data_IF_817547933311
#
_entry.id   IF_817547933311
#
_cell.length_a   1.000
_cell.length_b   1.000
_cell.length_c   1.000
_cell.angle_alpha   90.00
_cell.angle_beta   90.00
_cell.angle_gamma   90.00
#
_symmetry.space_group_name_H-M   'P 1'
#
loop_
_entity.id
_entity.type
_entity.pdbx_description
1 polymer ?
#
# COMPACT_ATOMS: atom_id res chain seq x y z
N UNK A 1 21.37 -18.49 -14.20
CA UNK A 1 20.01 -17.84 -14.68
C UNK A 1 18.81 -18.49 -13.69
N UNK A 2 18.95 -18.58 -12.32
CA UNK A 2 18.48 -19.32 -11.15
C UNK A 2 17.67 -18.29 -9.95
N UNK A 3 18.22 -16.95 -10.14
CA UNK A 3 17.52 -16.09 -8.94
C UNK A 3 16.74 -14.73 -8.93
N UNK A 4 16.14 -14.76 -10.35
CA UNK A 4 15.70 -13.19 -10.46
C UNK A 4 14.06 -13.01 -10.28
N UNK A 5 13.57 -14.35 -9.67
CA UNK A 5 11.66 -13.99 -9.85
C UNK A 5 11.11 -13.24 -8.91
N UNK A 6 12.06 -13.42 -7.41
CA UNK A 6 11.30 -12.87 -6.17
C UNK A 6 12.16 -11.18 -5.87
N UNK A 7 13.55 -11.42 -6.38
CA UNK A 7 14.05 -9.77 -6.48
C UNK A 7 12.97 -8.78 -7.00
N UNK A 8 11.88 -9.21 -7.87
CA UNK A 8 11.40 -8.20 -8.56
C UNK A 8 10.05 -7.70 -7.78
N UNK A 9 9.30 -8.54 -6.47
CA UNK A 9 8.72 -7.80 -6.38
C UNK A 9 8.66 -6.99 -5.46
N UNK A 10 9.89 -6.70 -5.19
CA UNK A 10 10.05 -5.31 -4.06
C UNK A 10 10.24 -4.07 -4.42
N UNK A 11 10.77 -4.25 -5.77
CA UNK A 11 11.70 -3.09 -6.94
C UNK A 11 10.50 -2.64 -7.76
N UNK A 12 9.48 -2.78 -7.50
CA UNK A 12 8.27 -2.33 -8.73
C UNK A 12 7.97 -0.85 -7.61
N UNK A 13 7.95 -0.79 -6.40
CA UNK A 13 7.19 0.41 -5.91
C UNK A 13 8.13 1.67 -5.62
N UNK A 14 9.44 1.22 -5.44
CA UNK A 14 10.49 2.13 -5.56
C UNK A 14 10.91 2.08 -6.64
N UNK A 15 11.10 2.98 -7.50
CA UNK A 15 11.12 3.83 -8.31
C UNK A 15 12.82 4.26 -8.35
N UNK A 16 13.72 3.85 -7.64
CA UNK A 16 14.86 3.93 -7.24
C UNK A 16 15.69 3.97 -8.50
N UNK A 17 15.73 4.59 -9.62
CA UNK A 17 16.89 4.21 -10.64
C UNK A 17 18.38 4.16 -9.77
N UNK A 18 18.04 2.29 -9.47
CA UNK A 18 19.64 2.16 -9.47
C UNK A 18 20.95 2.55 -10.60
N UNK A 19 21.26 3.58 -9.92
CA UNK A 19 22.60 4.14 -10.68
C UNK A 19 23.49 2.71 -10.30
N UNK A 20 23.46 1.27 -11.57
CA UNK A 20 24.57 0.69 -11.68
C UNK A 20 25.64 1.25 -12.24
N UNK A 21 26.46 1.21 -11.25
CA UNK A 21 28.09 2.57 -11.64
C UNK A 21 28.77 1.03 -12.17
N UNK A 22 28.93 0.83 -13.72
CA UNK A 22 29.36 0.09 -14.48
C UNK A 22 30.02 0.94 -15.76
N UNK A 23 31.03 1.53 -15.96
CA UNK A 23 31.28 2.20 -16.65
C UNK A 23 31.71 0.87 -18.16
N UNK A 24 31.02 0.56 -19.16
CA UNK A 24 30.62 0.77 -20.28
C UNK A 24 30.29 1.62 -21.30
N UNK A 25 30.16 2.18 -22.15
CA UNK A 25 29.83 2.50 -23.55
C UNK A 25 28.63 4.07 -23.56
N UNK A 26 28.88 4.93 -23.56
CA UNK A 26 27.96 6.29 -24.12
C UNK A 26 26.77 5.87 -24.94
N UNK A 27 26.14 4.64 -24.27
CA UNK A 27 24.45 4.68 -24.86
C UNK A 27 23.70 5.24 -24.10
N UNK A 28 23.32 6.67 -24.69
CA UNK A 28 21.98 7.24 -23.47
C UNK A 28 21.12 5.82 -23.89
N UNK A 29 20.25 5.83 -22.13
CA UNK A 29 19.36 5.21 -22.32
C UNK A 29 18.24 5.05 -23.23
N UNK A 30 18.23 5.02 -24.25
CA UNK A 30 16.27 4.86 -25.17
C UNK A 30 15.26 4.98 -24.46
N UNK A 31 14.68 6.07 -24.66
CA UNK A 31 13.01 6.26 -24.01
C UNK A 31 11.83 4.91 -23.81
N UNK A 32 11.71 5.23 -22.63
CA UNK A 32 10.90 3.57 -22.93
C UNK A 32 9.56 3.73 -22.25
N UNK A 33 9.05 3.19 -23.06
CA UNK A 33 7.53 3.48 -22.56
C UNK A 33 6.80 2.39 -22.49
N UNK A 34 5.95 1.97 -21.47
CA UNK A 34 5.62 0.66 -20.61
C UNK A 34 4.13 0.77 -20.10
N UNK A 35 3.34 -0.48 -20.35
CA UNK A 35 1.71 -0.20 -20.02
C UNK A 35 2.05 -1.61 -19.24
N UNK A 36 1.51 -1.36 -17.81
CA UNK A 36 1.75 -2.52 -16.90
C UNK A 36 -0.13 -2.52 -16.16
N UNK A 37 -0.38 -3.73 -15.04
CA UNK A 37 -0.96 -3.43 -14.79
C UNK A 37 -1.49 -4.86 -14.01
N UNK A 38 -2.92 -4.83 -13.39
CA UNK A 38 -3.48 -6.39 -12.80
C UNK A 38 -5.20 -6.29 -13.15
N UNK A 39 -5.70 -7.43 -12.42
CA UNK A 39 -6.73 -7.59 -12.43
C UNK A 39 -7.09 -8.20 -11.68
N UNK A 40 -7.76 -8.17 -11.07
CA UNK A 40 -8.26 -9.30 -9.40
C UNK A 40 -9.66 -9.52 -9.21
N UNK A 41 -9.86 -10.55 -9.11
CA UNK A 41 -11.51 -10.89 -8.30
C UNK A 41 -11.35 -11.59 -7.22
N UNK A 42 -11.80 -12.04 -6.12
CA UNK A 42 -11.92 -12.93 -5.17
C UNK A 42 -13.33 -13.78 -4.49
N UNK A 43 -13.27 -14.78 -3.84
CA UNK A 43 -14.67 -14.88 -3.31
C UNK A 43 -14.45 -14.93 -1.67
N UNK A 44 -15.02 -14.53 -1.01
CA UNK A 44 -14.79 -14.74 0.43
C UNK A 44 -16.06 -15.36 1.23
N UNK A 45 -15.73 -16.26 2.59
CA UNK A 45 -16.95 -16.62 3.35
C UNK A 45 -15.74 -16.51 4.53
N UNK A 46 -17.25 -15.60 5.43
CA UNK A 46 -17.13 -15.43 6.51
C UNK A 46 -17.22 -16.89 7.43
N UNK A 47 -16.97 -17.18 8.87
CA UNK A 47 -17.31 -18.52 9.54
C UNK A 47 -18.80 -17.88 10.08
N UNK A 48 -19.21 -16.57 10.50
CA UNK A 48 -20.06 -16.14 11.60
C UNK A 48 -21.45 -16.08 10.59
N UNK A 49 -22.69 -15.90 11.35
CA UNK A 49 -23.53 -15.81 10.62
C UNK A 49 -23.70 -14.69 9.41
N UNK A 50 -23.19 -13.51 10.29
CA UNK A 50 -23.17 -12.21 9.58
C UNK A 50 -21.84 -12.11 8.45
N UNK A 51 -22.31 -11.85 6.90
CA UNK A 51 -21.22 -11.90 6.11
C UNK A 51 -20.17 -10.81 6.44
N UNK A 52 -20.09 -9.84 7.33
CA UNK A 52 -19.25 -8.65 7.76
C UNK A 52 -17.73 -9.05 7.87
N UNK A 53 -17.11 -8.55 6.73
CA UNK A 53 -15.48 -8.44 7.25
C UNK A 53 -15.16 -7.32 7.97
N UNK A 54 -13.53 -7.27 8.25
CA UNK A 54 -13.45 -6.10 8.66
C UNK A 54 -12.76 -5.12 7.58
N UNK A 55 -13.94 -3.96 7.45
CA UNK A 55 -13.63 -3.12 6.57
C UNK A 55 -12.41 -3.01 5.91
N UNK A 56 -11.40 -2.81 6.73
CA UNK A 56 -10.03 -2.84 6.60
C UNK A 56 -9.38 -3.71 5.78
N UNK A 57 -10.39 -4.68 5.38
CA UNK A 57 -9.28 -5.89 4.77
C UNK A 57 -9.31 -5.88 3.08
N UNK A 58 -10.13 -4.61 2.56
CA UNK A 58 -9.82 -4.63 0.80
C UNK A 58 -10.54 -5.82 0.07
N UNK A 59 -11.38 -6.77 1.18
CA UNK A 59 -11.57 -7.88 0.25
C UNK A 59 -12.82 -8.03 1.65
N UNK A 60 -13.81 -6.61 1.61
CA UNK A 60 -15.09 -7.25 2.68
C UNK A 60 -16.23 -8.10 2.26
N UNK A 61 -16.46 -7.86 0.93
CA UNK A 61 -17.72 -8.47 0.37
C UNK A 61 -17.77 -9.97 0.50
N UNK A 62 -18.68 -10.84 1.10
CA UNK A 62 -19.06 -12.25 0.84
C UNK A 62 -19.54 -12.71 -0.22
N UNK A 63 -18.95 -13.54 -0.57
CA UNK A 63 -19.37 -14.43 -1.80
C UNK A 63 -17.95 -13.67 -2.91
N UNK A 64 -19.00 -13.66 -4.08
CA UNK A 64 -17.80 -14.00 -5.24
C UNK A 64 -17.78 -11.96 -5.19
N UNK A 65 -16.60 -11.94 -5.68
CA UNK A 65 -16.65 -9.61 -5.72
C UNK A 65 -15.18 -9.79 -6.67
N UNK A 66 -15.36 -8.33 -7.23
CA UNK A 66 -14.44 -7.56 -8.18
C UNK A 66 -13.69 -7.32 -7.04
N UNK A 67 -12.17 -7.37 -7.02
CA UNK A 67 -11.49 -6.51 -6.84
C UNK A 67 -11.32 -5.34 -7.37
N UNK A 68 -9.97 -5.43 -7.72
CA UNK A 68 -9.45 -3.97 -8.84
C UNK A 68 -8.92 -4.12 -10.37
N UNK A 69 -9.48 -3.35 -11.07
CA UNK A 69 -8.26 -3.43 -12.49
C UNK A 69 -7.50 -2.54 -11.92
N UNK A 70 -5.92 -2.36 -12.00
CA UNK A 70 -5.41 -1.03 -12.72
C UNK A 70 -4.53 -1.34 -13.85
N UNK A 71 -4.51 -0.03 -14.29
CA UNK A 71 -3.27 0.24 -15.24
C UNK A 71 -2.86 1.18 -15.18
N UNK A 72 -1.71 1.47 -15.82
CA UNK A 72 -0.43 1.85 -15.69
C UNK A 72 0.31 1.83 -16.68
N UNK A 73 0.24 3.21 -16.94
CA UNK A 73 1.13 3.77 -18.75
C UNK A 73 2.06 4.81 -17.45
N UNK A 74 3.69 4.07 -17.91
CA UNK A 74 4.66 5.49 -17.53
C UNK A 74 5.74 5.62 -19.04
N UNK A 75 6.42 6.24 -19.11
CA UNK A 75 7.11 6.80 -19.44
C UNK A 75 8.89 7.27 -19.28
N UNK A 76 9.51 6.67 -19.52
CA UNK A 76 11.10 7.53 -18.62
C UNK A 76 12.06 7.32 -19.74
N UNK A 77 12.24 8.83 -19.54
CA UNK A 77 12.97 9.39 -20.40
C UNK A 77 14.41 9.67 -20.25
N UNK A 78 15.26 9.94 -21.13
CA UNK A 78 16.95 10.28 -20.16
C UNK A 78 16.82 11.40 -19.36
N UNK A 79 16.19 12.54 -19.21
CA UNK A 79 16.39 13.07 -17.82
C UNK A 79 14.55 13.16 -17.63
N UNK A 80 13.56 13.20 -17.72
CA UNK A 80 12.22 13.01 -17.60
C UNK A 80 11.65 12.38 -17.98
N UNK A 81 10.20 11.80 -16.77
CA UNK A 81 8.86 10.61 -17.18
C UNK A 81 8.08 10.85 -16.41
N UNK A 82 6.96 10.55 -16.43
CA UNK A 82 5.84 10.44 -16.11
C UNK A 82 5.75 8.81 -15.46
N UNK A 83 3.93 8.96 -14.27
CA UNK A 83 3.40 7.89 -14.09
C UNK A 83 2.08 8.25 -14.04
N UNK A 84 1.33 7.39 -14.71
CA UNK A 84 -0.12 7.64 -14.85
C UNK A 84 -0.77 6.48 -14.73
N UNK A 85 -1.74 6.40 -13.77
CA UNK A 85 -2.02 4.95 -12.76
C UNK A 85 -3.58 4.93 -12.61
N UNK A 86 -4.57 4.26 -13.75
CA UNK A 86 -6.12 4.09 -12.92
C UNK A 86 -6.46 3.30 -12.35
N UNK A 87 -7.33 3.21 -12.11
CA UNK A 87 -7.72 2.04 -10.77
C UNK A 87 -9.28 2.03 -10.94
N UNK A 88 -9.79 0.83 -11.14
CA UNK A 88 -11.42 0.26 -11.26
C UNK A 88 -11.60 -0.35 -9.89
N UNK A 89 -13.29 -0.57 -9.91
CA UNK A 89 -13.84 -1.61 -8.77
C UNK A 89 -13.48 -1.22 -7.32
N UNK A 90 -14.64 -2.08 -6.36
CA UNK A 90 -14.11 -1.93 -5.09
C UNK A 90 -13.14 -1.30 -4.17
N UNK A 91 -11.77 -2.29 -4.52
CA UNK A 91 -10.77 -2.22 -4.24
C UNK A 91 -9.74 -0.85 -4.45
N UNK A 92 -9.99 -0.51 -5.60
CA UNK A 92 -9.98 0.66 -6.24
C UNK A 92 -10.49 1.61 -5.94
N UNK A 93 -11.35 1.72 -5.72
CA UNK A 93 -12.60 2.69 -5.23
C UNK A 93 -12.12 3.57 -3.80
N UNK A 94 -11.84 1.74 -3.01
CA UNK A 94 -11.32 2.58 -1.77
C UNK A 94 -10.26 3.60 -1.72
N UNK A 95 -9.00 2.91 -2.63
CA UNK A 95 -7.88 3.09 -2.47
C UNK A 95 -8.02 4.90 -2.54
N UNK A 96 -8.54 5.05 -3.30
CA UNK A 96 -8.99 6.56 -3.91
C UNK A 96 -9.71 7.29 -3.19
N UNK A 97 -9.98 7.00 -1.80
CA UNK A 97 -11.62 7.36 -1.46
C UNK A 97 -11.41 9.07 -1.11
N UNK A 98 -10.31 9.84 -0.70
CA UNK A 98 -10.23 10.94 -0.75
C UNK A 98 -9.96 11.72 -1.98
N UNK A 99 -10.29 10.61 -3.32
CA UNK A 99 -9.69 11.62 -4.44
C UNK A 99 -11.69 12.73 -4.85
N UNK A 100 -11.36 14.04 -5.58
CA UNK A 100 -12.67 14.32 -5.50
C UNK A 100 -13.94 14.00 -6.24
N UNK A 101 -14.86 13.76 -5.90
CA UNK A 101 -16.06 13.36 -6.73
C UNK A 101 -16.30 14.80 -6.79
N UNK A 102 -16.87 15.03 -8.63
CA UNK A 102 -16.81 15.71 -9.30
C UNK A 102 -18.56 16.18 -8.53
N UNK A 103 -19.02 16.52 -7.64
CA UNK A 103 -20.26 17.27 -7.58
C UNK A 103 -19.96 19.12 -7.14
N UNK A 104 -19.74 19.11 -8.59
CA UNK A 104 -20.26 20.80 -8.87
C UNK A 104 -21.97 20.71 -9.29
N UNK A 105 -22.49 21.37 -8.21
CA UNK A 105 -24.14 21.52 -8.37
C UNK A 105 -24.15 22.45 -9.67
N UNK A 106 -23.92 21.36 -10.68
CA UNK A 106 -24.04 22.24 -12.68
C UNK A 106 -24.34 21.35 -13.56
N UNK A 107 -24.93 21.24 -14.33
CA UNK A 107 -25.23 20.29 -15.40
C UNK A 107 -24.07 20.59 -16.09
N UNK A 108 -22.92 19.42 -16.05
CA UNK A 108 -21.92 19.37 -17.14
C UNK A 108 -20.43 18.84 -16.79
N UNK A 109 -19.94 18.83 -15.70
CA UNK A 109 -18.76 18.71 -15.02
C UNK A 109 -18.92 16.98 -14.21
N UNK A 110 -18.72 16.34 -15.03
CA UNK A 110 -18.45 14.97 -14.37
C UNK A 110 -16.79 14.67 -14.33
N UNK A 111 -16.24 15.13 -13.76
CA UNK A 111 -14.65 14.99 -13.74
C UNK A 111 -14.82 14.46 -12.48
N UNK A 112 -14.58 12.57 -12.49
CA UNK A 112 -13.67 12.06 -11.34
C UNK A 112 -12.51 11.91 -11.77
N UNK A 113 -11.76 12.26 -10.36
CA UNK A 113 -10.34 11.74 -9.79
C UNK A 113 -10.47 10.27 -9.45
N UNK A 114 -11.95 10.12 -9.22
CA UNK A 114 -11.64 8.41 -8.34
C UNK A 114 -11.25 7.83 -8.77
N UNK A 115 -11.34 7.26 -9.92
CA UNK A 115 -10.00 6.32 -11.10
C UNK A 115 -8.33 6.83 -11.03
N UNK A 116 -8.25 7.63 -10.30
CA UNK A 116 -6.67 8.14 -10.32
C UNK A 116 -6.12 7.59 -8.90
N UNK A 117 -5.13 6.67 -9.29
CA UNK A 117 -4.38 5.88 -8.03
C UNK A 117 -2.60 6.91 -8.15
N UNK A 118 -1.99 7.36 -9.19
CA UNK A 118 -1.47 7.73 -9.42
C UNK A 118 -1.16 8.79 -10.75
N UNK A 119 -0.31 9.89 -10.29
CA UNK A 119 -0.18 11.06 -11.91
C UNK A 119 0.77 11.98 -11.23
N UNK A 120 2.13 11.86 -11.70
CA UNK A 120 2.89 11.98 -11.36
C UNK A 120 4.27 12.55 -12.78
N UNK A 121 5.12 14.13 -12.64
CA UNK A 121 5.63 13.95 -13.24
C UNK A 121 6.85 13.95 -12.22
N UNK A 122 8.27 13.33 -13.08
CA UNK A 122 9.49 13.54 -12.73
C UNK A 122 10.50 13.84 -13.49
N UNK A 123 11.58 15.13 -13.02
CA UNK A 123 13.17 15.40 -13.49
C UNK A 123 13.79 14.96 -13.17
N UNK A 124 15.41 14.43 -13.81
CA UNK A 124 16.25 14.43 -12.43
C UNK A 124 17.40 14.82 -13.24
N UNK A 125 17.61 15.73 -11.67
CA UNK A 125 18.43 16.85 -11.96
C UNK A 125 20.01 16.84 -11.61
N UNK A 126 20.34 15.93 -12.12
CA UNK A 126 21.83 15.16 -11.86
C UNK A 126 22.03 13.84 -11.53
N UNK A 127 23.18 13.66 -10.71
CA UNK A 127 23.38 12.35 -10.15
C UNK A 127 22.70 11.92 -8.95
N UNK A 128 21.86 11.06 -9.00
CA UNK A 128 21.56 10.82 -7.78
C UNK A 128 20.64 11.72 -6.84
N UNK A 129 19.61 13.03 -7.78
CA UNK A 129 19.19 13.75 -7.38
C UNK A 129 17.75 13.83 -8.43
N UNK A 130 16.24 13.69 -8.16
CA UNK A 130 15.08 13.46 -8.48
C UNK A 130 14.01 14.25 -8.05
N UNK A 131 13.42 14.92 -8.76
CA UNK A 131 12.28 16.09 -8.33
C UNK A 131 10.88 15.39 -9.13
N UNK A 132 9.70 14.99 -8.02
CA UNK A 132 9.05 14.60 -8.76
C UNK A 132 7.51 15.49 -8.12
N UNK A 133 6.76 15.98 -8.95
CA UNK A 133 5.18 16.62 -8.71
C UNK A 133 4.23 15.80 -9.48
N UNK A 134 3.14 16.10 -8.40
CA UNK A 134 1.60 14.92 -8.78
C UNK A 134 1.97 14.50 -7.58
N UNK A 135 0.40 13.45 -7.86
CA UNK A 135 -0.14 12.24 -7.03
C UNK A 135 0.87 11.21 -7.00
N UNK A 136 1.19 10.55 -5.91
CA UNK A 136 1.94 9.08 -6.20
C UNK A 136 1.09 8.56 -4.50
N UNK A 137 1.78 6.95 -4.63
CA UNK A 137 1.49 6.23 -3.46
C UNK A 137 2.49 6.48 -2.15
N UNK A 138 1.87 6.57 -1.20
CA UNK A 138 2.47 6.85 -0.33
C UNK A 138 3.91 6.30 0.02
N UNK A 139 4.75 6.92 0.84
CA UNK A 139 5.82 6.19 1.11
C UNK A 139 6.11 5.81 2.72
N UNK A 140 5.00 5.52 3.48
CA UNK A 140 4.61 4.80 4.57
C UNK A 140 3.82 3.97 4.70
N UNK A 141 4.11 2.77 5.33
CA UNK A 141 3.65 1.24 5.43
C UNK A 141 4.36 0.61 4.46
N UNK A 142 4.50 -0.93 5.01
CA UNK A 142 4.83 -1.94 4.05
C UNK A 142 3.85 -2.66 3.36
N UNK A 143 2.63 -2.47 3.25
CA UNK A 143 1.61 -3.01 2.08
C UNK A 143 1.26 -1.88 1.30
N UNK A 144 1.07 -2.24 0.23
CA UNK A 144 0.44 -1.77 -1.00
C UNK A 144 -1.12 -1.55 -1.72
N UNK A 145 -1.34 -0.82 -2.33
CA UNK A 145 -2.43 -0.70 -3.18
C UNK A 145 -3.01 -2.37 -3.92
N UNK A 146 -1.67 -2.22 -5.00
CA UNK A 146 -1.52 -3.88 -5.82
C UNK A 146 -1.82 -5.20 -4.52
N UNK A 147 -2.51 -5.64 -5.57
CA UNK A 147 -2.78 -7.03 -4.60
C UNK A 147 -1.86 -7.63 -4.96
N UNK A 148 -0.65 -8.04 -6.50
CA UNK A 148 -0.45 -9.00 -6.81
C UNK A 148 1.00 -8.39 -5.96
N UNK A 149 1.19 -7.06 -5.71
CA UNK A 149 2.49 -6.89 -5.09
C UNK A 149 2.77 -6.92 -3.84
N UNK A 150 1.72 -7.30 -2.96
CA UNK A 150 1.50 -7.65 -1.49
C UNK A 150 1.62 -9.69 -1.24
N UNK A 151 2.39 -9.81 -0.18
CA UNK A 151 1.95 -11.79 0.04
C UNK A 151 0.48 -11.60 0.16
N UNK A 152 0.15 -11.32 1.00
CA UNK A 152 -1.15 -11.04 1.51
C UNK A 152 -2.19 -10.56 0.45
N UNK A 153 -3.16 -11.40 0.66
CA UNK A 153 -4.51 -10.61 0.02
C UNK A 153 -5.38 -9.37 0.34
N UNK A 154 -5.58 -9.84 1.40
CA UNK A 154 -6.04 -8.60 2.15
C UNK A 154 -5.26 -8.26 2.94
N UNK A 155 -5.68 -6.97 3.45
CA UNK A 155 -4.78 -6.03 3.79
C UNK A 155 -4.64 -5.76 5.52
N UNK A 156 -3.77 -5.19 6.24
CA UNK A 156 -3.61 -4.85 7.46
C UNK A 156 -4.87 -3.70 8.20
N UNK A 157 -4.61 -3.51 9.33
CA UNK A 157 -5.10 -2.33 10.17
C UNK A 157 -4.31 -1.06 9.82
N UNK A 158 -3.14 -1.17 9.42
CA UNK A 158 -1.97 -0.35 9.76
C UNK A 158 -1.99 0.15 8.39
N UNK A 159 -2.05 -0.28 7.35
CA UNK A 159 -2.75 -0.38 6.06
C UNK A 159 -3.44 0.45 5.64
N UNK A 160 -4.86 0.60 6.27
CA UNK A 160 -6.10 0.61 5.66
C UNK A 160 -5.89 2.32 6.35
N UNK A 161 -5.75 2.35 7.95
CA UNK A 161 -5.67 3.64 8.94
C UNK A 161 -4.52 4.75 8.64
N UNK A 162 -3.70 3.92 7.63
CA UNK A 162 -2.50 4.87 7.02
C UNK A 162 -2.64 6.19 5.87
N UNK A 163 -1.72 6.32 5.64
CA UNK A 163 -2.14 6.76 4.02
C UNK A 163 -1.86 6.48 3.27
N UNK A 164 -2.67 6.64 1.71
CA UNK A 164 -2.33 5.88 0.60
C UNK A 164 -1.80 6.52 -0.50
N UNK A 165 -1.27 7.87 -0.70
CA UNK A 165 -1.68 8.93 -1.50
C UNK A 165 -0.74 10.10 -0.80
N UNK A 166 0.25 10.67 -1.91
CA UNK A 166 0.02 12.37 -1.12
C UNK A 166 0.26 12.83 -2.61
N UNK A 167 -0.35 14.33 -2.68
CA UNK A 167 -0.04 15.22 -3.63
C UNK A 167 0.78 16.26 -3.22
N UNK A 168 1.71 16.45 -3.98
CA UNK A 168 3.28 17.51 -3.95
C UNK A 168 4.10 17.26 -4.63
N UNK A 169 5.33 17.76 -3.66
CA UNK A 169 6.66 17.99 -4.95
C UNK A 169 7.05 17.27 -3.30
N UNK A 170 7.74 16.11 -4.01
CA UNK A 170 8.95 15.41 -3.52
C UNK A 170 10.40 15.63 -4.46
N UNK A 171 11.51 15.39 -3.25
CA UNK A 171 13.09 15.44 -3.66
C UNK A 171 13.68 14.29 -3.02
N UNK A 172 14.25 13.06 -4.08
CA UNK A 172 14.87 12.09 -3.70
C UNK A 172 16.40 12.02 -3.78
N UNK A 173 16.86 11.28 -2.97
CA UNK A 173 18.60 11.26 -3.11
C UNK A 173 18.80 10.28 -2.56
N UNK A 174 19.60 9.86 -3.91
CA UNK A 174 20.63 8.57 -3.95
C UNK A 174 21.85 8.93 -3.12
N UNK A 175 22.16 8.87 -2.00
CA UNK A 175 23.49 9.36 -1.40
C UNK A 175 24.61 8.16 -1.44
N UNK A 176 23.65 6.75 -1.45
CA UNK A 176 24.93 5.86 -2.24
C UNK A 176 24.23 4.89 -2.81
N UNK A 177 24.72 3.42 -2.65
CA UNK A 177 24.02 2.32 -3.30
C UNK A 177 23.23 1.97 -1.97
N UNK A 178 23.46 2.20 -0.71
CA UNK A 178 22.91 1.49 0.30
C UNK A 178 22.06 2.69 1.10
N UNK A 179 22.17 4.06 0.54
CA UNK A 179 21.72 5.48 1.38
C UNK A 179 21.08 6.13 0.59
N UNK A 180 19.29 6.18 0.80
CA UNK A 180 18.88 7.15 0.17
C UNK A 180 18.16 8.31 0.90
N UNK A 181 17.49 9.00 0.66
CA UNK A 181 17.03 10.01 1.33
C UNK A 181 15.97 10.98 0.26
N UNK A 182 14.47 10.72 0.98
CA UNK A 182 13.36 11.69 0.21
C UNK A 182 13.13 12.85 1.69
N UNK A 183 13.01 13.81 1.12
CA UNK A 183 11.93 15.32 1.36
C UNK A 183 10.76 15.50 0.83
N UNK A 184 9.76 16.04 1.20
CA UNK A 184 8.78 16.18 0.60
C UNK A 184 8.04 17.89 1.32
N UNK A 185 6.81 17.91 0.57
CA UNK A 185 5.69 18.82 0.98
C UNK A 185 4.87 18.23 -0.11
N UNK A 186 3.39 18.36 0.91
CA UNK A 186 2.21 17.76 0.73
C UNK A 186 0.60 18.59 0.65
N UNK A 187 0.21 18.07 -0.24
CA UNK A 187 -1.17 18.51 0.06
C UNK A 187 -1.54 17.89 1.83
N UNK A 188 -2.85 17.91 2.09
CA UNK A 188 -3.17 16.77 3.00
C UNK A 188 -3.34 15.32 2.34
N UNK A 189 -3.25 14.37 3.10
CA UNK A 189 -2.75 12.81 2.88
C UNK A 189 -4.14 12.24 2.26
N UNK A 190 -4.30 11.76 0.87
CA UNK A 190 -5.72 11.19 0.21
C UNK A 190 -6.30 12.00 -0.92
N UNK A 191 -5.98 13.16 -0.60
CA UNK A 191 -6.40 14.02 -1.48
C UNK A 191 -5.38 14.29 -3.11
N UNK A 192 -6.35 14.04 -3.98
CA UNK A 192 -5.39 13.96 -5.14
C UNK A 192 -5.48 15.11 -5.46
N UNK A 193 -6.33 16.56 -5.81
CA UNK A 193 -6.58 17.71 -6.07
C UNK A 193 -6.28 18.87 -5.73
N UNK A 194 -7.30 19.26 -4.36
CA UNK A 194 -7.53 19.78 -3.64
C UNK A 194 -6.82 20.00 -2.50
N UNK A 195 -6.82 21.34 -1.95
CA UNK A 195 -6.08 21.64 -0.48
C UNK A 195 -7.45 22.69 0.14
N UNK A 196 -8.56 22.01 0.26
CA UNK A 196 -9.14 22.86 0.66
C UNK A 196 -9.16 23.26 2.45
N UNK A 197 -8.46 22.34 3.18
CA UNK A 197 -7.90 22.64 4.06
C UNK A 197 -6.87 24.20 4.51
N UNK A 198 -6.00 23.60 3.59
CA UNK A 198 -5.05 24.57 3.04
C UNK A 198 -3.42 24.03 4.29
N UNK A 199 -4.08 22.96 4.15
CA UNK A 199 -3.27 21.90 5.47
C UNK A 199 -1.48 21.91 4.25
N UNK A 200 -0.49 21.70 4.99
CA UNK A 200 0.28 21.34 4.28
C UNK A 200 0.99 20.43 5.23
N UNK A 201 1.61 19.04 4.68
CA UNK A 201 2.28 17.79 5.54
C UNK A 201 3.75 17.91 4.31
N UNK A 202 4.59 17.56 5.58
CA UNK A 202 6.28 17.89 5.30
C UNK A 202 6.49 15.70 5.57
N UNK A 203 7.09 15.71 4.71
CA UNK A 203 7.42 14.10 4.54
C UNK A 203 8.88 13.85 4.47
N UNK A 204 9.30 12.79 5.39
CA UNK A 204 10.74 12.56 5.11
C UNK A 204 10.88 10.99 5.20
N UNK A 205 11.99 10.30 4.14
CA UNK A 205 12.00 8.54 4.33
C UNK A 205 13.85 8.69 4.23
N UNK A 206 14.15 8.26 5.38
CA UNK A 206 15.37 7.47 5.40
C UNK A 206 15.78 5.71 4.77
N UNK A 207 15.85 5.75 4.00
CA UNK A 207 16.30 4.42 3.68
C UNK A 207 17.87 3.87 3.94
N UNK A 208 18.02 2.41 4.26
CA UNK A 208 19.33 2.32 4.80
C UNK A 208 19.28 0.85 4.17
N UNK A 209 20.24 -0.08 3.40
CA UNK A 209 20.09 -1.48 2.90
C UNK A 209 18.86 -1.87 2.87
N UNK A 210 18.12 -0.90 2.22
CA UNK A 210 16.80 -1.57 2.13
C UNK A 210 15.54 -1.45 2.98
N UNK A 211 15.79 -1.09 4.42
CA UNK A 211 15.06 -0.86 4.87
C UNK A 211 14.84 0.87 5.37
N UNK A 212 13.53 1.14 5.65
CA UNK A 212 13.17 2.39 6.32
C UNK A 212 12.31 3.22 6.74
N UNK A 213 12.99 4.44 7.34
CA UNK A 213 12.49 5.13 8.24
C UNK A 213 11.64 6.70 7.76
N UNK A 214 10.34 6.62 7.99
CA UNK A 214 9.19 7.25 7.63
C UNK A 214 8.91 8.58 8.50
N UNK A 215 8.48 9.78 7.61
CA UNK A 215 8.19 10.34 8.50
C UNK A 215 7.06 11.25 7.79
N UNK A 216 5.82 11.59 8.76
CA UNK A 216 4.85 12.77 8.06
C UNK A 216 4.54 13.32 9.53
N UNK A 217 4.30 14.87 8.57
CA UNK A 217 3.85 15.30 9.83
C UNK A 217 3.04 16.57 9.51
N UNK A 218 2.13 17.59 9.77
CA UNK A 218 1.95 18.36 9.36
C UNK A 218 0.80 18.67 10.48
N UNK A 219 -0.11 20.19 10.37
CA UNK A 219 -1.20 20.50 10.72
C UNK A 219 -1.98 19.23 11.89
N UNK A 220 -1.51 19.24 12.96
CA UNK A 220 -2.28 18.43 13.78
C UNK A 220 -2.20 16.80 13.62
N UNK A 221 -1.28 16.21 12.91
CA UNK A 221 -0.72 15.18 12.51
C UNK A 221 0.68 14.88 12.59
N UNK A 222 0.85 13.52 13.12
CA UNK A 222 2.39 13.03 12.97
C UNK A 222 2.06 11.80 12.98
N UNK A 223 3.37 10.90 12.36
CA UNK A 223 3.44 9.46 11.90
C UNK A 223 4.75 9.62 11.84
N UNK A 224 5.08 8.36 12.60
CA UNK A 224 6.80 8.03 12.66
C UNK A 224 6.56 6.19 11.47
N UNK A 225 7.15 5.93 10.96
CA UNK A 225 6.60 4.27 10.40
C UNK A 225 7.99 3.82 9.79
N UNK A 226 8.39 2.77 10.39
CA UNK A 226 9.39 1.59 9.84
C UNK A 226 8.86 0.41 8.90
N UNK A 227 9.49 0.23 7.29
CA UNK A 227 9.23 -0.71 6.90
C UNK A 227 10.56 -1.20 6.49
N UNK A 228 10.86 -2.59 6.44
CA UNK A 228 11.65 -3.78 5.74
C UNK A 228 11.47 -5.11 5.71
N UNK A 229 12.78 -5.50 5.66
CA UNK A 229 12.48 -6.88 4.74
C UNK A 229 13.79 -7.39 4.80
N UNK A 230 14.01 -8.52 5.17
CA UNK A 230 15.24 -9.53 5.81
C UNK A 230 14.86 -10.71 4.70
N UNK A 231 16.07 -11.21 3.50
CA UNK A 231 16.21 -12.22 3.55
C UNK A 231 17.27 -13.01 4.27
N UNK A 232 16.76 -13.78 5.48
CA UNK A 232 17.03 -14.75 6.40
C UNK A 232 18.10 -16.01 5.65
N UNK A 233 17.37 -16.52 4.58
CA UNK A 233 17.96 -17.40 3.82
C UNK A 233 17.41 -17.58 1.99
N UNK A 234 17.80 -18.50 1.48
CA UNK A 234 17.57 -18.23 -0.03
C UNK A 234 16.23 -18.56 -0.15
N UNK A 235 15.55 -19.21 1.17
CA UNK A 235 14.08 -19.73 0.85
C UNK A 235 12.86 -18.72 1.86
N UNK A 236 13.64 -17.94 3.10
CA UNK A 236 12.90 -17.84 3.80
C UNK A 236 13.28 -15.81 3.86
N UNK A 237 12.14 -15.13 3.80
CA UNK A 237 12.27 -13.74 3.98
C UNK A 237 11.09 -13.32 5.07
N UNK A 238 11.45 -11.93 6.21
CA UNK A 238 11.05 -11.55 7.07
C UNK A 238 10.37 -10.27 6.48
N UNK A 239 9.21 -9.47 6.37
CA UNK A 239 8.95 -8.66 6.24
C UNK A 239 8.26 -8.19 7.74
N UNK A 240 8.84 -6.33 7.38
CA UNK A 240 8.03 -5.79 9.45
C UNK A 240 7.83 -4.33 8.70
N UNK A 241 6.57 -4.37 9.55
CA UNK A 241 6.16 -3.23 9.28
C UNK A 241 6.36 -2.32 11.22
N UNK A 242 6.46 -1.07 11.13
CA UNK A 242 5.83 -0.52 12.80
C UNK A 242 5.66 0.64 12.89
N UNK A 243 4.37 0.95 13.16
CA UNK A 243 4.10 2.80 13.13
C UNK A 243 3.42 3.22 14.23
N UNK A 244 3.47 4.36 14.28
CA UNK A 244 2.45 5.16 15.25
C UNK A 244 2.00 6.44 14.42
N UNK A 245 0.76 6.68 15.04
CA UNK A 245 0.32 7.82 14.27
C UNK A 245 -0.13 8.63 15.42
N UNK A 246 -0.49 10.20 15.09
CA UNK A 246 -1.32 11.13 16.20
C UNK A 246 -1.43 12.20 15.84
N UNK A 247 -2.73 12.62 16.26
CA UNK A 247 -3.59 13.56 15.99
C UNK A 247 -4.24 14.55 16.87
N UNK A 248 -4.58 15.43 16.88
CA UNK A 248 -5.12 16.55 17.57
C UNK A 248 -5.65 15.58 18.99
N UNK A 249 -5.45 16.13 20.12
CA UNK A 249 -6.52 15.49 21.42
C UNK A 249 -6.17 14.41 21.84
N UNK A 250 -4.60 13.98 21.83
CA UNK A 250 -4.19 12.50 22.07
C UNK A 250 -4.55 11.35 21.43
N UNK A 251 -5.73 11.50 19.97
CA UNK A 251 -6.05 10.57 19.25
C UNK A 251 -5.07 9.88 18.25
N UNK A 252 -5.29 8.89 18.34
CA UNK A 252 -3.97 8.40 16.66
C UNK A 252 -4.36 6.55 17.31
N UNK A 253 -3.14 5.90 16.23
CA UNK A 253 -3.24 4.75 16.49
C UNK A 253 -1.38 4.37 16.26
N UNK A 254 -1.32 3.18 16.86
CA UNK A 254 -0.15 2.69 16.62
C UNK A 254 -0.14 0.52 16.56
N UNK A 255 0.62 0.40 15.92
CA UNK A 255 0.48 -1.28 15.43
C UNK A 255 2.03 -1.58 15.03
N UNK A 256 2.16 -2.99 14.95
CA UNK A 256 3.50 -4.02 14.63
C UNK A 256 2.83 -4.59 13.61
N UNK A 257 3.69 -5.43 12.52
CA UNK A 257 3.06 -6.39 11.70
C UNK A 257 4.69 -7.22 11.05
N UNK A 258 4.56 -8.47 11.38
CA UNK A 258 5.46 -9.02 10.76
C UNK A 258 4.87 -10.15 9.74
N UNK A 259 5.82 -10.21 8.48
CA UNK A 259 5.45 -11.01 7.51
C UNK A 259 6.29 -12.12 7.07
N UNK A 260 6.39 -12.87 7.79
CA UNK A 260 7.56 -14.15 7.39
C UNK A 260 6.37 -14.98 5.90
N UNK A 261 7.63 -15.28 5.20
CA UNK A 261 7.08 -16.06 3.89
C UNK A 261 8.33 -16.65 3.92
N UNK A 262 7.82 -18.26 3.41
CA UNK A 262 8.68 -19.61 2.54
C UNK A 262 8.18 -19.53 1.62
N UNK A 263 9.16 -19.84 0.77
CA UNK A 263 9.44 -20.15 -0.34
C UNK A 263 9.50 -21.92 -0.99
N UNK A 264 8.25 -22.67 -1.07
CA UNK A 264 8.30 -23.78 -1.31
C UNK A 264 8.73 -24.63 -2.43
N UNK A 265 8.42 -24.01 -3.48
CA UNK A 265 9.10 -24.33 -4.84
C UNK A 265 8.81 -22.83 -6.06
N UNK A 266 9.36 -22.98 -7.04
CA UNK A 266 9.61 -21.86 -7.97
C UNK A 266 7.87 -21.19 -8.30
N UNK A 267 7.19 -22.19 -7.96
CA UNK A 267 5.70 -21.65 -8.56
C UNK A 267 4.93 -21.56 -6.87
N UNK A 268 5.36 -22.15 -5.68
CA UNK A 268 4.58 -21.68 -4.39
C UNK A 268 5.12 -21.19 -3.35
N UNK A 269 4.51 -20.39 -2.81
CA UNK A 269 5.11 -20.40 -1.73
C UNK A 269 3.64 -20.09 -0.44
N UNK A 270 4.27 -20.27 1.03
CA UNK A 270 3.41 -19.44 2.15
C UNK A 270 3.97 -18.44 2.82
N UNK A 271 2.97 -17.65 3.06
CA UNK A 271 3.46 -17.00 4.27
C UNK A 271 2.29 -16.58 5.01
N UNK A 272 2.85 -16.06 6.74
CA UNK A 272 1.73 -15.66 7.55
C UNK A 272 1.71 -13.70 7.43
N UNK A 273 0.85 -13.01 8.17
CA UNK A 273 0.91 -11.99 8.55
C UNK A 273 0.26 -12.04 9.95
N UNK A 274 1.22 -11.46 10.83
CA UNK A 274 0.55 -11.18 12.41
C UNK A 274 1.01 -9.84 12.73
N UNK A 275 -0.61 -8.98 12.93
CA UNK A 275 -0.45 -7.71 13.30
C UNK A 275 -1.14 -7.24 14.72
N UNK A 276 -0.80 -6.81 15.38
CA UNK A 276 -1.16 -6.25 16.41
C UNK A 276 -1.16 -4.83 16.41
N UNK A 277 -2.32 -4.07 16.31
CA UNK A 277 -2.91 -2.77 16.01
C UNK A 277 -3.94 -2.31 17.51
N UNK A 278 -3.54 -0.88 17.98
CA UNK A 278 -3.85 0.13 18.57
C UNK A 278 -4.39 1.14 18.63
N UNK A 279 -5.51 1.47 18.56
CA UNK A 279 -6.02 2.77 18.78
C UNK A 279 -6.37 3.27 20.35
N UNK A 280 -5.89 5.09 20.21
CA UNK A 280 -6.42 5.27 21.64
C UNK A 280 -7.15 6.58 21.19
N UNK A 281 -8.08 6.86 22.38
CA UNK A 281 -9.19 8.46 22.51
C UNK A 281 -9.91 7.71 21.52
N UNK A 282 -10.51 6.89 20.88
CA UNK A 282 -11.32 7.10 19.98
C UNK A 282 -11.04 7.31 18.70
N UNK A 283 -9.98 7.18 18.16
CA UNK A 283 -9.26 7.14 16.74
C UNK A 283 -10.64 6.94 15.68
N UNK A 284 -11.34 5.78 15.79
CA UNK A 284 -12.08 5.29 15.27
C UNK A 284 -12.34 3.91 14.46
N UNK A 285 -11.14 3.59 14.61
CA UNK A 285 -10.74 2.26 13.99
C UNK A 285 -11.35 0.97 14.13
N UNK A 286 -11.41 1.16 15.62
CA UNK A 286 -12.17 -0.12 16.26
C UNK A 286 -13.20 0.62 17.11
N UNK A 287 -13.24 1.44 18.00
CA UNK A 287 -14.37 1.93 18.59
C UNK A 287 -14.27 3.72 18.18
N UNK A 288 -15.86 3.74 18.93
CA UNK A 288 -15.89 5.46 18.81
C UNK A 288 -15.12 6.07 19.48
N UNK A 289 -15.42 5.58 20.75
CA UNK A 289 -14.76 5.99 21.98
C UNK A 289 -13.91 5.33 23.34
N UNK A 290 -13.02 5.59 23.18
CA UNK A 290 -11.76 4.78 24.15
C UNK A 290 -10.85 4.32 23.48
N UNK A 291 -9.85 3.26 24.16
CA UNK A 291 -8.59 2.92 23.59
C UNK A 291 -9.59 1.26 23.07
N UNK A 292 -8.65 0.92 22.31
CA UNK A 292 -9.29 -0.11 21.86
C UNK A 292 -7.27 -1.43 20.89
N UNK A 293 -7.56 -2.84 21.20
CA UNK A 293 -6.90 -3.31 20.47
C UNK A 293 -7.26 -4.45 19.43
N UNK A 294 -6.23 -4.52 18.34
CA UNK A 294 -7.08 -5.91 17.24
C UNK A 294 -5.65 -6.39 17.39
N UNK A 295 -5.57 -7.91 17.49
CA UNK A 295 -4.35 -8.51 16.96
C UNK A 295 -5.49 -9.24 15.32
N UNK A 296 -4.71 -9.72 14.84
CA UNK A 296 -5.14 -10.58 13.55
C UNK A 296 -3.82 -11.13 12.96
N UNK A 297 -4.26 -12.36 12.52
CA UNK A 297 -3.34 -13.59 11.63
C UNK A 297 -3.71 -13.81 10.54
N UNK A 298 -3.20 -13.93 9.63
CA UNK A 298 -3.67 -13.84 8.16
C UNK A 298 -2.51 -14.91 7.95
N UNK A 299 -2.79 -16.33 7.12
CA UNK A 299 -2.30 -17.24 6.46
C UNK A 299 -2.74 -17.09 5.03
N UNK A 300 -1.71 -17.46 4.26
CA UNK A 300 -1.90 -17.23 2.64
C UNK A 300 -0.82 -18.18 1.82
N UNK A 301 -1.39 -19.22 1.02
CA UNK A 301 -0.70 -19.47 0.26
C UNK A 301 -0.50 -18.71 -1.19
N UNK A 302 0.39 -18.72 -1.85
CA UNK A 302 0.28 -18.08 -3.11
C UNK A 302 0.95 -18.52 -3.97
N UNK A 303 0.37 -19.14 -4.92
CA UNK A 303 0.33 -20.05 -5.93
C UNK A 303 1.07 -19.08 -7.46
N UNK A 304 1.58 -19.40 -8.35
CA UNK A 304 1.76 -18.51 -9.17
C UNK A 304 2.72 -19.26 -10.88
N UNK A 305 1.77 -19.00 -11.52
CA UNK A 305 1.55 -19.64 -12.98
C UNK A 305 1.60 -18.54 -14.21
N UNK A 306 3.19 -18.18 -14.95
CA UNK A 306 3.11 -17.28 -15.68
C UNK A 306 2.71 -15.42 -15.06
N UNK A 307 1.68 -15.42 -15.51
CA UNK A 307 1.24 -13.57 -14.96
C UNK A 307 -0.06 -13.90 -14.51
N UNK A 308 -0.23 -15.40 -13.55
CA UNK A 308 -1.27 -15.69 -13.13
C UNK A 308 -0.56 -16.21 -11.93
N UNK A 309 -1.66 -15.41 -10.71
CA UNK A 309 -1.73 -15.94 -9.34
C UNK A 309 -2.85 -15.73 -8.46
N UNK A 310 -2.73 -17.06 -7.59
CA UNK A 310 -3.84 -17.73 -7.10
C UNK A 310 -3.36 -17.59 -5.49
N UNK A 311 -4.26 -16.74 -4.40
CA UNK A 311 -3.92 -16.90 -3.30
C UNK A 311 -5.26 -17.27 -2.34
N UNK A 312 -5.25 -18.31 -1.81
CA UNK A 312 -6.37 -18.59 -0.74
C UNK A 312 -5.48 -18.35 0.38
N UNK A 313 -6.29 -17.72 1.21
CA UNK A 313 -5.89 -16.79 2.81
C UNK A 313 -7.06 -17.21 3.58
N UNK A 314 -6.58 -17.47 4.55
CA UNK A 314 -7.17 -17.60 6.25
C UNK A 314 -7.05 -17.06 6.94
N UNK A 315 -8.31 -15.71 7.64
CA UNK A 315 -7.68 -14.98 8.42
C UNK A 315 -8.52 -14.35 9.79
N UNK A 316 -7.91 -14.62 10.84
CA UNK A 316 -8.60 -14.52 12.07
C UNK A 316 -8.18 -13.14 12.46
N UNK A 317 -9.05 -12.29 13.32
CA UNK A 317 -9.53 -10.97 14.27
C UNK A 317 -9.70 -11.18 14.90
N UNK A 318 -9.10 -10.55 16.42
CA UNK A 318 -9.84 -10.49 17.53
C UNK A 318 -9.35 -9.40 18.34
N UNK A 319 -10.35 -8.72 18.67
CA UNK A 319 -10.37 -7.22 19.43
C UNK A 319 -10.51 -7.32 20.77
N UNK A 320 -10.11 -6.30 21.73
CA UNK A 320 -10.22 -6.21 22.96
C UNK A 320 -11.82 -5.42 23.51
N UNK A 321 -12.48 -5.45 22.91
CA UNK A 321 -14.40 -5.44 22.82
C UNK A 321 -14.76 -5.73 21.17
N UNK A 322 -16.00 -6.13 21.40
CA UNK A 322 -16.82 -6.92 20.76
C UNK A 322 -17.63 -5.95 19.08
N UNK A 323 -16.61 -5.97 18.08
CA UNK A 323 -16.52 -4.70 17.53
C UNK A 323 -17.09 -5.39 16.29
N UNK A 324 -17.03 -6.74 15.93
CA UNK A 324 -17.29 -7.48 14.45
C UNK A 324 -18.65 -8.36 14.97
N UNK A 325 -19.82 -7.67 13.90
CA UNK A 325 -21.12 -7.90 13.48
C UNK A 325 -20.88 -9.62 13.02
N UNK A 326 -21.74 -10.29 13.97
CA UNK A 326 -21.71 -11.76 13.19
C UNK A 326 -22.99 -12.41 13.19
N UNK A 327 -23.70 -11.22 13.81
CA UNK A 327 -25.02 -11.45 13.07
C UNK A 327 -25.97 -9.95 13.43
N UNK A 328 -27.32 -10.00 12.52
CA UNK A 328 -27.55 -8.83 12.46
C UNK A 328 -28.35 -7.59 13.96
N UNK A 329 -27.70 -8.36 14.93
CA UNK A 329 -28.23 -8.36 16.18
C UNK A 329 -26.99 -8.55 16.91
N UNK A 330 -26.06 -9.09 16.15
CA UNK A 330 -25.08 -9.69 18.06
C UNK A 330 -23.49 -9.32 17.20
N UNK A 331 -23.01 -8.61 18.57
CA UNK A 331 -21.53 -8.57 18.01
C UNK A 331 -20.23 -9.59 18.52
N UNK A 332 -19.33 -9.77 18.45
CA UNK A 332 -17.94 -10.46 19.20
C UNK A 332 -16.93 -9.76 18.80
N UNK A 333 -15.78 -10.13 19.78
CA UNK A 333 -14.61 -9.63 19.98
C UNK A 333 -13.61 -10.87 19.17
N UNK A 334 -14.35 -11.51 18.30
CA UNK A 334 -13.45 -12.20 17.36
C UNK A 334 -14.38 -12.66 15.96
N UNK A 335 -13.53 -12.78 14.63
CA UNK A 335 -14.07 -12.92 13.38
C UNK A 335 -12.87 -13.57 12.64
N UNK A 336 -13.63 -14.45 12.11
CA UNK A 336 -12.64 -15.54 10.76
C UNK A 336 -13.33 -15.60 9.36
N UNK A 337 -12.04 -15.61 8.86
CA UNK A 337 -12.97 -15.82 7.36
C UNK A 337 -11.62 -16.85 6.48
N UNK A 338 -12.55 -17.26 5.45
CA UNK A 338 -11.40 -17.90 4.71
C UNK A 338 -11.82 -17.05 2.79
N UNK A 339 -10.72 -17.03 2.39
CA UNK A 339 -10.63 -16.02 1.03
C UNK A 339 -10.19 -16.63 0.04
N UNK A 340 -10.21 -17.05 -1.59
CA UNK A 340 -9.19 -17.30 -2.70
C UNK A 340 -9.51 -15.99 -3.62
N UNK A 341 -8.50 -15.51 -3.89
CA UNK A 341 -8.24 -14.41 -5.01
C UNK A 341 -7.49 -15.12 -6.01
N UNK A 342 -7.84 -14.55 -7.34
CA UNK A 342 -7.23 -14.93 -8.18
C UNK A 342 -6.71 -13.43 -9.04
N UNK A 343 -5.92 -13.47 -9.36
CA UNK A 343 -4.85 -12.09 -9.87
C UNK A 343 -4.39 -12.78 -11.23
N UNK A 344 -4.19 -11.92 -12.48
CA UNK A 344 -3.79 -11.45 -13.60
C UNK A 344 -2.95 -10.22 -13.34
N UNK A 345 -1.53 -10.05 -13.96
CA UNK A 345 -0.61 -9.40 -13.71
C UNK A 345 -0.51 -9.36 -15.60
N UNK A 346 0.16 -8.06 -16.00
CA UNK A 346 0.65 -7.82 -17.15
C UNK A 346 1.55 -6.57 -17.62
#
# INVERSE_FOLDING_TARGET
LRNNVFKGLFALLISTVAVTGQETDDATPEPTFNFSGTVDTYFRASFSEDPAAPYTSFADLNGFSLGMANFIVSYEGEKAGFVADAVFGPRGSNAVFGSVRGSFDGPGYGFSSEILNQLYVYYNLGEGVTVTLGNFNTFLGYEVISPSANFNYSTSYMFSYGPFSHTGLKLDFALSEDISLMLGVFNQTDETEANYSRYTAFGAQLGLYGQYINFLGGDGYAQIDFTGGFDLSDAFFLGINATTASLEGDTGFSGVALYPQLTVSDDFAIGLRGEFFSETDGFGALVDDGDADNFSLTLTGSFTSGNFIFKPELRIDSASSEIFAISPTETADSLSSFLVAAIYQF
#
